data_IF_150087941332
#
_entry.id   IF_150087941332
#
_cell.length_a   1.000
_cell.length_b   1.000
_cell.length_c   1.000
_cell.angle_alpha   90.00
_cell.angle_beta   90.00
_cell.angle_gamma   90.00
#
_symmetry.space_group_name_H-M   'P 1'
#
loop_
_entity.id
_entity.type
_entity.pdbx_description
1 polymer ?
#
# COMPACT_ATOMS: atom_id res chain seq x y z
N UNK A 1 -6.39 4.22 7.84
CA UNK A 1 -7.42 3.33 8.27
C UNK A 1 -7.01 1.33 6.90
N UNK A 2 -6.53 2.27 6.18
CA UNK A 2 -6.55 0.90 5.08
C UNK A 2 -5.00 0.07 5.34
N UNK A 3 -3.67 0.86 5.85
CA UNK A 3 -2.54 -0.04 5.82
C UNK A 3 -2.04 -0.62 4.54
N UNK A 4 -2.21 0.01 3.36
CA UNK A 4 -1.83 -0.16 1.91
C UNK A 4 -1.80 1.41 1.72
N UNK A 5 -0.59 2.00 0.53
CA UNK A 5 -0.56 2.66 -0.64
C UNK A 5 -1.83 2.54 -1.19
N UNK A 6 -1.62 1.32 -1.86
CA UNK A 6 -2.54 1.35 -3.34
C UNK A 6 -3.88 1.49 -2.61
N UNK A 7 -4.01 0.33 -1.43
CA UNK A 7 -5.28 0.44 -0.76
C UNK A 7 -5.76 1.86 -0.84
N UNK A 8 -5.23 2.58 -0.42
CA UNK A 8 -5.73 4.10 -0.06
C UNK A 8 -6.18 5.01 -1.32
N UNK A 9 -5.34 5.31 -2.44
CA UNK A 9 -5.20 5.36 -3.07
C UNK A 9 -6.87 5.19 -4.49
N UNK A 10 -6.87 3.78 -4.26
CA UNK A 10 -8.09 3.34 -5.13
C UNK A 10 -9.32 3.57 -3.94
N UNK A 11 -9.05 4.03 -2.73
CA UNK A 11 -10.11 4.20 -1.16
C UNK A 11 -10.59 5.88 -2.06
N UNK A 12 -9.32 6.48 -2.34
CA UNK A 12 -9.79 8.03 -2.66
C UNK A 12 -10.52 8.22 -3.88
N UNK A 13 -10.12 7.13 -5.03
CA UNK A 13 -10.67 7.47 -6.27
C UNK A 13 -12.33 6.74 -6.03
N UNK A 14 -12.34 6.06 -5.28
CA UNK A 14 -13.69 5.29 -4.94
C UNK A 14 -14.84 6.50 -4.61
N UNK A 15 -14.02 7.13 -3.14
CA UNK A 15 -14.88 8.49 -2.44
C UNK A 15 -14.99 9.30 -3.36
N UNK A 16 -14.19 10.01 -4.82
CA UNK A 16 -14.60 11.27 -5.65
C UNK A 16 -15.18 10.26 -6.68
N UNK A 17 -15.27 9.43 -7.27
CA UNK A 17 -16.54 8.39 -7.74
C UNK A 17 -17.65 8.44 -7.18
N UNK A 18 -17.91 8.29 -5.88
CA UNK A 18 -19.12 7.97 -4.90
C UNK A 18 -19.86 10.14 -4.99
N UNK A 19 -18.91 10.46 -4.41
CA UNK A 19 -19.21 11.82 -3.89
C UNK A 19 -19.53 12.63 -5.10
N UNK A 20 -19.08 11.90 -6.80
CA UNK A 20 -19.51 13.18 -7.83
C UNK A 20 -21.07 12.47 -8.37
N UNK A 21 -21.32 11.13 -7.93
CA UNK A 21 -22.69 10.52 -7.83
C UNK A 21 -24.00 11.20 -7.49
N UNK A 22 -23.13 11.08 -6.10
CA UNK A 22 -23.77 11.35 -5.43
C UNK A 22 -24.17 13.01 -4.78
N UNK A 23 -23.27 14.07 -5.90
CA UNK A 23 -23.52 15.28 -5.38
C UNK A 23 -24.95 16.05 -5.74
N UNK A 24 -25.37 15.62 -6.78
CA UNK A 24 -26.89 16.06 -6.80
C UNK A 24 -27.42 15.81 -5.33
N UNK A 25 -27.43 15.20 -4.78
CA UNK A 25 -27.87 14.60 -3.61
C UNK A 25 -27.85 15.15 -2.37
N UNK A 26 -26.52 16.02 -2.71
CA UNK A 26 -25.88 16.68 -1.43
C UNK A 26 -26.86 18.01 -1.31
N UNK A 27 -27.57 17.59 0.38
CA UNK A 27 -28.62 18.93 0.49
C UNK A 27 -27.91 20.36 1.03
N UNK A 28 -26.76 20.49 1.40
CA UNK A 28 -25.98 21.79 1.75
C UNK A 28 -26.11 21.83 3.47
N UNK A 29 -26.41 21.05 3.99
CA UNK A 29 -26.46 21.14 5.95
C UNK A 29 -25.14 20.65 6.62
N UNK A 30 -24.31 20.26 5.81
CA UNK A 30 -22.94 20.08 6.54
C UNK A 30 -21.51 20.92 5.80
N UNK A 31 -20.67 20.93 5.85
CA UNK A 31 -19.30 21.61 4.64
C UNK A 31 -19.17 19.98 4.23
N UNK A 32 -19.00 20.47 2.74
CA UNK A 32 -18.54 19.53 1.68
C UNK A 32 -17.68 18.49 2.34
N UNK A 33 -16.58 19.60 3.03
CA UNK A 33 -15.62 18.04 3.66
C UNK A 33 -16.00 17.20 4.83
N UNK A 34 -17.05 17.88 5.34
CA UNK A 34 -17.37 16.55 6.47
C UNK A 34 -18.49 15.67 5.49
N UNK A 35 -18.80 16.31 4.49
CA UNK A 35 -19.86 15.20 3.93
C UNK A 35 -18.89 13.99 3.66
N UNK A 36 -17.28 14.63 2.53
CA UNK A 36 -16.21 13.82 1.59
C UNK A 36 -16.34 12.57 3.04
N UNK A 37 -15.54 13.12 4.00
CA UNK A 37 -15.21 12.50 5.30
C UNK A 37 -15.90 11.58 4.94
N UNK A 38 -17.06 11.57 5.63
CA UNK A 38 -18.16 10.54 5.74
C UNK A 38 -18.03 8.96 4.74
N UNK A 39 -18.02 9.95 3.33
CA UNK A 39 -17.78 9.29 2.32
C UNK A 39 -16.84 7.86 2.25
N UNK A 40 -15.72 8.92 2.32
CA UNK A 40 -14.20 8.29 2.88
C UNK A 40 -14.23 7.15 3.49
N UNK A 41 -14.64 7.47 4.50
CA UNK A 41 -15.17 6.52 6.19
C UNK A 41 -15.66 5.67 5.88
N UNK A 42 -16.43 5.54 4.93
CA UNK A 42 -17.55 4.10 4.42
C UNK A 42 -16.57 3.68 3.67
N UNK A 43 -16.47 4.28 2.68
CA UNK A 43 -15.47 3.43 1.39
C UNK A 43 -14.17 2.14 2.56
N UNK A 44 -13.92 3.36 3.36
CA UNK A 44 -12.55 2.56 3.89
C UNK A 44 -13.09 1.25 4.96
N UNK A 45 -14.29 1.27 5.54
CA UNK A 45 -14.74 0.50 6.42
C UNK A 45 -15.30 -0.73 5.15
N UNK A 46 -15.83 -0.65 4.13
CA UNK A 46 -16.36 -1.43 3.33
C UNK A 46 -15.32 -2.50 2.67
N UNK A 47 -13.77 -2.05 2.16
CA UNK A 47 -13.03 -1.90 1.57
C UNK A 47 -12.26 -3.04 3.11
N UNK A 48 -11.73 -2.69 4.07
CA UNK A 48 -11.72 -3.69 5.52
C UNK A 48 -12.64 -4.76 5.51
N UNK A 49 -14.06 -4.43 5.32
CA UNK A 49 -14.85 -5.92 5.62
C UNK A 49 -14.62 -6.47 4.57
N UNK A 50 -14.60 -6.42 3.83
CA UNK A 50 -14.42 -7.26 2.37
C UNK A 50 -13.08 -7.92 2.08
N UNK A 51 -12.07 -7.11 2.69
CA UNK A 51 -10.56 -7.92 2.76
C UNK A 51 -10.56 -9.04 3.91
N UNK A 52 -11.60 -9.04 5.10
CA UNK A 52 -11.58 -10.40 5.96
C UNK A 52 -12.38 -10.98 5.51
N UNK A 53 -13.07 -11.27 4.41
CA UNK A 53 -14.13 -12.68 3.53
C UNK A 53 -12.92 -12.75 2.43
N UNK A 54 -11.51 -12.60 1.79
CA UNK A 54 -10.90 -12.57 0.74
C UNK A 54 -10.00 -14.57 1.01
N UNK A 55 -9.92 -15.25 0.57
CA UNK A 55 -9.47 -16.20 0.85
C UNK A 55 -7.89 -16.34 0.81
N UNK A 56 -7.12 -17.05 1.64
CA UNK A 56 -5.48 -16.96 1.35
C UNK A 56 -5.56 -17.52 0.91
N UNK A 57 -4.34 -17.43 -0.24
CA UNK A 57 -4.20 -17.77 -1.46
C UNK A 57 -2.98 -19.51 -1.07
N UNK A 58 -3.45 -20.41 -1.20
CA UNK A 58 -2.82 -22.12 -0.87
C UNK A 58 -1.59 -21.97 -1.09
N UNK A 59 -0.64 -22.25 -0.26
CA UNK A 59 0.88 -22.49 -0.22
C UNK A 59 1.29 -22.34 1.28
N UNK A 60 0.29 -22.31 2.23
CA UNK A 60 1.23 -21.95 3.56
C UNK A 60 2.24 -23.55 3.76
N UNK A 61 3.12 -23.99 3.62
CA UNK A 61 4.19 -25.13 3.58
C UNK A 61 4.56 -25.53 5.60
N UNK A 62 5.29 -26.82 5.40
CA UNK A 62 5.72 -26.98 7.21
C UNK A 62 7.14 -26.36 7.46
N UNK A 63 7.41 -26.64 8.69
CA UNK A 63 7.99 -25.97 9.79
C UNK A 63 9.39 -25.97 9.82
N UNK A 64 10.72 -25.16 10.03
CA UNK A 64 11.77 -25.19 9.95
C UNK A 64 12.06 -24.99 11.59
N UNK A 65 13.17 -25.19 11.60
CA UNK A 65 14.11 -25.42 12.82
C UNK A 65 15.54 -24.59 13.36
N UNK A 66 15.96 -24.85 14.60
CA UNK A 66 16.28 -23.42 15.54
C UNK A 66 17.81 -22.89 14.72
N UNK A 67 18.71 -23.60 13.77
CA UNK A 67 19.83 -22.66 13.21
C UNK A 67 19.40 -21.95 11.65
N UNK A 68 17.91 -22.29 11.23
CA UNK A 68 17.55 -21.67 9.89
C UNK A 68 17.59 -20.28 10.46
N UNK A 69 18.14 -19.71 9.63
CA UNK A 69 18.34 -17.94 9.82
C UNK A 69 16.69 -17.58 9.95
N UNK A 70 16.53 -16.25 10.45
CA UNK A 70 15.11 -15.90 10.74
C UNK A 70 14.58 -15.27 9.29
N UNK A 71 13.18 -15.68 8.87
CA UNK A 71 12.70 -15.36 7.92
C UNK A 71 11.73 -14.47 8.22
N UNK A 72 11.76 -12.96 8.06
CA UNK A 72 10.22 -12.32 8.25
C UNK A 72 9.30 -12.82 7.72
N UNK A 73 8.13 -13.14 8.00
CA UNK A 73 7.13 -13.40 7.69
C UNK A 73 5.74 -12.11 8.32
N UNK A 74 4.82 -12.27 7.39
CA UNK A 74 4.48 -11.39 6.35
C UNK A 74 3.42 -9.83 6.33
N UNK A 75 4.08 -8.72 5.72
CA UNK A 75 3.06 -7.65 5.77
C UNK A 75 2.39 -8.64 5.06
N UNK A 76 0.71 -8.30 5.59
CA UNK A 76 0.22 -8.82 4.97
C UNK A 76 -0.08 -9.12 3.22
N UNK A 77 -0.06 -10.42 2.76
CA UNK A 77 0.28 -10.21 1.60
C UNK A 77 0.76 -8.86 0.43
N UNK A 78 2.12 -8.56 0.87
CA UNK A 78 2.73 -7.70 -0.84
C UNK A 78 3.82 -7.23 -0.22
N UNK A 79 5.28 -6.88 -0.50
CA UNK A 79 6.12 -6.42 -0.21
C UNK A 79 5.90 -5.47 -1.09
N UNK A 80 5.47 -4.42 -0.57
CA UNK A 80 5.05 -2.56 -0.96
C UNK A 80 6.10 -1.81 -1.27
N UNK A 81 6.11 -1.32 -2.48
CA UNK A 81 7.43 -0.45 -2.77
C UNK A 81 7.71 0.55 -1.11
N UNK A 82 8.66 1.15 -0.98
CA UNK A 82 8.98 1.95 0.18
C UNK A 82 8.40 2.91 0.10
N UNK A 83 7.59 3.75 0.73
CA UNK A 83 7.44 5.12 0.50
C UNK A 83 8.23 6.13 0.31
N UNK A 84 7.99 6.88 -0.77
CA UNK A 84 9.14 7.66 -0.90
C UNK A 84 9.68 8.79 -0.40
N UNK A 85 8.28 8.79 0.60
CA UNK A 85 8.62 10.37 1.93
C UNK A 85 9.58 9.43 3.02
N UNK A 86 9.58 8.46 2.60
CA UNK A 86 10.83 7.80 3.61
C UNK A 86 11.98 7.74 3.42
N UNK A 87 12.71 7.47 1.73
CA UNK A 87 13.74 7.30 1.33
C UNK A 87 14.59 8.33 0.53
N UNK A 88 13.69 9.68 -0.09
CA UNK A 88 14.03 10.69 -1.26
C UNK A 88 14.01 11.68 -0.04
N UNK A 89 14.66 12.60 -0.09
CA UNK A 89 14.56 13.98 0.47
C UNK A 89 13.14 14.68 -0.12
N UNK A 90 12.46 15.19 0.67
CA UNK A 90 11.57 15.81 0.04
C UNK A 90 11.58 17.06 -0.93
N UNK A 91 12.39 17.59 -0.39
CA UNK A 91 13.06 18.92 -1.13
C UNK A 91 13.57 18.44 -2.38
N UNK A 92 14.20 17.18 -2.65
CA UNK A 92 14.93 16.97 -4.47
C UNK A 92 13.52 17.30 -5.51
N UNK A 93 14.71 17.93 -6.12
CA UNK A 93 14.15 18.21 -7.97
C UNK A 93 13.35 16.59 -8.51
N UNK A 94 12.62 16.79 -9.31
CA UNK A 94 11.66 15.83 -9.82
C UNK A 94 13.24 14.70 -10.67
N UNK A 95 14.44 15.37 -11.49
CA UNK A 95 15.16 14.12 -11.86
C UNK A 95 15.70 13.95 -10.84
N UNK A 96 16.62 14.23 -9.23
CA UNK A 96 16.81 14.00 -8.30
C UNK A 96 15.82 12.63 -8.23
N UNK A 97 14.96 13.04 -7.65
CA UNK A 97 13.76 11.89 -6.75
C UNK A 97 14.20 10.57 -8.07
N UNK A 98 13.77 11.22 -9.76
CA UNK A 98 14.23 9.56 -10.27
C UNK A 98 15.61 9.16 -10.25
N UNK A 99 16.59 10.03 -10.01
CA UNK A 99 18.28 9.35 -10.20
C UNK A 99 18.04 8.35 -9.14
N UNK A 100 17.57 8.72 -7.82
CA UNK A 100 17.81 7.84 -6.45
C UNK A 100 16.76 6.87 -6.55
N UNK A 101 15.65 6.92 -7.06
CA UNK A 101 14.61 5.49 -7.43
C UNK A 101 15.43 4.49 -8.33
N UNK A 102 16.46 5.03 -9.28
CA UNK A 102 17.27 4.18 -10.00
C UNK A 102 18.00 3.53 -9.30
N UNK A 103 18.45 4.53 -8.94
CA UNK A 103 20.41 3.97 -7.96
C UNK A 103 19.70 2.76 -6.62
N UNK A 104 18.46 3.25 -5.88
CA UNK A 104 17.93 2.35 -4.89
C UNK A 104 17.70 0.93 -5.73
N UNK A 105 16.96 0.99 -6.93
CA UNK A 105 16.30 -0.24 -7.89
C UNK A 105 17.58 -1.09 -8.22
N UNK A 106 18.67 -0.50 -8.54
CA UNK A 106 20.02 -1.26 -8.87
C UNK A 106 20.78 -1.67 -7.63
N UNK A 107 21.04 -1.38 -6.42
CA UNK A 107 21.24 -1.58 -5.41
C UNK A 107 20.63 -2.52 -4.67
N UNK A 108 19.25 -2.84 -4.87
CA UNK A 108 18.40 -3.68 -4.40
C UNK A 108 18.52 -5.11 -5.37
N UNK A 109 19.02 -5.10 -6.48
CA UNK A 109 19.03 -5.84 -7.97
C UNK A 109 20.42 -6.64 -7.50
N UNK A 110 21.88 -5.53 -7.55
CA UNK A 110 22.84 -6.35 -6.95
C UNK A 110 22.79 -7.08 -5.95
N UNK A 111 22.34 -6.67 -4.30
CA UNK A 111 22.18 -7.24 -3.64
C UNK A 111 21.59 -8.61 -3.49
N UNK A 112 20.32 -8.75 -4.29
CA UNK A 112 19.86 -10.33 -5.01
C UNK A 112 20.98 -10.50 -5.59
N UNK A 113 22.13 -10.58 -6.22
CA UNK A 113 23.07 -10.94 -6.99
C UNK A 113 24.03 -11.50 -5.73
N UNK A 114 24.16 -11.27 -4.70
CA UNK A 114 24.82 -11.56 -3.82
C UNK A 114 24.05 -12.83 -3.00
N UNK A 115 23.01 -12.86 -2.72
CA UNK A 115 21.94 -13.75 -2.01
C UNK A 115 22.26 -15.10 -2.45
N UNK A 116 22.14 -15.75 -1.53
CA UNK A 116 22.39 -17.74 -2.22
C UNK A 116 21.26 -18.17 -2.58
N UNK A 117 21.24 -19.30 -3.81
CA UNK A 117 20.27 -19.86 -4.24
C UNK A 117 19.08 -20.48 -3.84
N UNK A 118 18.98 -20.36 -2.54
CA UNK A 118 17.62 -20.46 -1.73
C UNK A 118 16.91 -19.44 -1.44
N UNK A 119 17.63 -18.10 -1.70
CA UNK A 119 16.88 -16.64 -1.24
C UNK A 119 16.83 -15.55 -2.58
N UNK A 120 17.61 -16.24 -3.44
CA UNK A 120 17.48 -15.54 -5.05
C UNK A 120 15.67 -15.48 -5.51
#
# INVERSE_FOLDING_TARGET
MLGSSMDADDAVQETMLRAWKGFEAFDGKSAVSTWLYRIATNVCLDQLRSRKRRELPVGTGPAGTVDDALVSKPRSHWLEPVADAQVLPPEASPDRKAELRQSLRLAFVAALQHLPPRQR
#
